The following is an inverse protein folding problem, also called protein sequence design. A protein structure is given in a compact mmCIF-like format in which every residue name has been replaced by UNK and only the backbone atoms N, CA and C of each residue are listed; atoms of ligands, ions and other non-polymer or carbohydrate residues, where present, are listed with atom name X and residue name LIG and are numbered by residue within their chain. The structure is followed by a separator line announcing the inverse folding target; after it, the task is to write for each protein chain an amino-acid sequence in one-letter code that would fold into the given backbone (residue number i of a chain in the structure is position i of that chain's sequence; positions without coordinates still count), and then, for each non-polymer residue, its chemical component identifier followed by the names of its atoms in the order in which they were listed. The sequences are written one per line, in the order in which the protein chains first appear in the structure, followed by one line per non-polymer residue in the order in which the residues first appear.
data_IF_007322755395
#
_entry.id   IF_007322755395
#
_cell.length_a   1.000
_cell.length_b   1.000
_cell.length_c   1.000
_cell.angle_alpha   90.00
_cell.angle_beta   90.00
_cell.angle_gamma   90.00
#
_symmetry.space_group_name_H-M   'P 1'
#
loop_
_entity.id
_entity.type
_entity.pdbx_description
1 polymer ?
#
# COMPACT_ATOMS: atom_id res chain seq x y z
N UNK A 1 2.41 25.71 -24.27
CA UNK A 1 3.65 24.98 -22.86
C UNK A 1 2.67 23.59 -22.14
N UNK A 2 3.34 22.37 -22.07
CA UNK A 2 2.22 20.79 -21.60
C UNK A 2 3.03 21.19 -20.53
N UNK A 3 2.69 21.56 -19.19
CA UNK A 3 2.47 21.84 -17.79
C UNK A 3 3.56 20.42 -17.51
N UNK A 4 4.79 20.50 -16.37
CA UNK A 4 5.36 19.23 -15.98
C UNK A 4 4.18 18.59 -15.54
N UNK A 5 4.65 17.05 -15.05
CA UNK A 5 3.65 16.41 -14.13
C UNK A 5 3.40 16.92 -12.62
N UNK A 6 4.46 17.96 -11.78
CA UNK A 6 4.43 18.26 -10.50
C UNK A 6 3.57 19.43 -10.99
N UNK A 7 3.52 20.33 -11.65
CA UNK A 7 3.45 21.85 -11.89
C UNK A 7 1.21 21.22 -11.95
N UNK A 8 1.45 20.27 -12.72
CA UNK A 8 -0.08 19.71 -13.54
C UNK A 8 -0.66 19.34 -11.98
N UNK A 9 -0.37 18.98 -11.26
CA UNK A 9 -1.19 18.18 -9.96
C UNK A 9 -1.13 19.28 -8.90
N UNK A 10 -0.17 20.14 -8.57
CA UNK A 10 0.21 21.37 -7.79
C UNK A 10 -1.35 22.53 -8.36
N UNK A 11 -1.30 22.14 -9.59
CA UNK A 11 -2.38 23.84 -10.03
C UNK A 11 -4.02 22.66 -9.51
N UNK A 12 -4.14 21.42 -9.82
CA UNK A 12 -5.16 20.50 -9.29
C UNK A 12 -5.05 20.82 -7.38
N UNK A 13 -4.44 20.47 -6.70
CA UNK A 13 -4.36 21.09 -5.22
C UNK A 13 -4.54 22.19 -4.72
N UNK A 14 -4.28 22.90 -5.51
CA UNK A 14 -4.17 24.72 -5.09
C UNK A 14 -5.99 24.92 -5.42
N UNK A 15 -7.07 24.12 -6.66
CA UNK A 15 -8.01 24.51 -6.64
C UNK A 15 -8.99 23.73 -5.29
N UNK A 16 -8.22 23.02 -4.21
CA UNK A 16 -9.25 22.94 -3.27
C UNK A 16 -8.40 23.28 -2.07
N UNK A 17 -7.43 23.99 -1.89
CA UNK A 17 -6.55 24.72 -0.83
C UNK A 17 -6.83 26.38 -1.10
N UNK A 18 -7.83 26.90 0.20
CA UNK A 18 -8.40 28.00 -0.20
C UNK A 18 -7.03 29.12 0.06
N UNK A 19 -6.04 28.39 0.92
CA UNK A 19 -4.43 28.94 1.16
C UNK A 19 -4.10 28.08 1.55
N UNK A 20 -2.69 27.65 0.88
CA UNK A 20 -1.81 26.62 0.70
C UNK A 20 -0.54 26.88 1.67
N UNK A 21 -0.74 27.94 2.70
CA UNK A 21 0.41 28.27 3.53
C UNK A 21 -0.04 27.66 4.76
N UNK A 22 -1.18 27.35 4.92
CA UNK A 22 -1.92 26.35 6.23
C UNK A 22 -1.72 25.04 6.30
N UNK A 23 -1.08 24.48 5.29
CA UNK A 23 -0.80 23.06 5.11
C UNK A 23 0.77 22.92 4.99
N UNK A 24 1.71 23.72 4.93
CA UNK A 24 3.09 23.93 4.55
C UNK A 24 3.68 23.73 5.49
N UNK A 25 3.49 23.82 7.05
CA UNK A 25 3.95 23.70 8.17
C UNK A 25 3.93 21.76 8.75
N UNK A 26 5.14 22.15 9.78
CA UNK A 26 5.57 20.72 10.11
C UNK A 26 5.01 19.89 10.53
N UNK A 27 4.54 18.55 10.42
CA UNK A 27 5.86 17.73 10.07
C UNK A 27 5.70 17.43 8.74
N UNK A 28 4.87 17.59 7.87
CA UNK A 28 4.69 17.48 6.46
C UNK A 28 3.87 18.84 5.74
N UNK A 29 4.32 19.05 4.12
CA UNK A 29 3.80 19.74 3.70
C UNK A 29 3.01 19.34 2.41
N UNK A 30 2.22 20.25 1.96
CA UNK A 30 1.30 20.01 0.45
C UNK A 30 2.34 19.54 -0.17
N UNK A 31 3.53 19.69 -0.29
CA UNK A 31 4.33 18.62 -1.48
C UNK A 31 4.74 17.55 -1.28
N UNK A 32 4.84 17.15 -0.10
CA UNK A 32 4.73 15.72 0.29
C UNK A 32 3.88 15.21 -0.02
N UNK A 33 2.44 15.51 0.28
CA UNK A 33 1.40 15.42 -0.16
C UNK A 33 1.58 14.96 -1.68
N UNK A 34 1.52 15.85 -2.14
CA UNK A 34 1.71 15.62 -4.33
C UNK A 34 2.69 14.89 -4.10
N UNK A 35 3.81 14.72 -3.74
CA UNK A 35 5.05 13.42 -4.13
C UNK A 35 3.98 11.90 -3.58
N UNK A 36 3.71 11.99 -2.77
CA UNK A 36 2.36 10.81 -2.02
C UNK A 36 1.71 10.70 -3.16
N UNK A 37 0.61 11.65 -4.16
CA UNK A 37 -0.79 11.19 -4.90
C UNK A 37 0.15 11.40 -6.15
N UNK A 38 1.15 11.55 -6.31
CA UNK A 38 1.70 11.53 -7.93
C UNK A 38 2.25 9.89 -7.61
N UNK A 39 2.79 9.42 -6.87
CA UNK A 39 3.29 8.05 -6.74
C UNK A 39 1.86 7.23 -6.68
N UNK A 40 0.79 7.44 -6.17
CA UNK A 40 -0.33 6.69 -6.21
C UNK A 40 -1.12 6.57 -7.82
N UNK A 41 -0.59 8.01 -8.59
CA UNK A 41 -1.25 8.08 -10.05
C UNK A 41 0.20 7.31 -10.62
N UNK A 42 1.52 7.09 -10.49
CA UNK A 42 1.98 6.40 -11.60
C UNK A 42 1.63 4.45 -11.05
N UNK A 43 1.77 4.29 -9.69
CA UNK A 43 1.24 3.06 -9.63
C UNK A 43 -0.47 2.81 -10.28
N UNK A 44 -1.52 3.40 -10.33
CA UNK A 44 -2.20 3.23 -11.01
C UNK A 44 -2.26 3.23 -12.82
N UNK A 45 -1.38 4.51 -13.29
CA UNK A 45 -0.86 4.33 -14.38
C UNK A 45 -0.70 2.86 -15.34
N UNK A 46 0.43 2.31 -14.09
CA UNK A 46 1.43 1.26 -14.37
C UNK A 46 0.49 0.26 -14.16
N UNK A 47 -0.61 -0.43 -13.48
CA UNK A 47 -1.27 -0.76 -13.63
C UNK A 47 -2.39 -0.73 -14.95
N UNK A 48 -2.99 0.05 -15.29
CA UNK A 48 -3.31 0.47 -16.62
C UNK A 48 -2.78 -0.48 -17.95
N UNK A 49 -1.67 0.33 -18.04
CA UNK A 49 -0.89 0.32 -19.03
C UNK A 49 0.11 -1.14 -18.97
N UNK A 50 0.51 -1.65 -18.00
CA UNK A 50 1.58 -2.95 -18.25
C UNK A 50 0.61 -4.10 -19.15
N UNK A 51 1.80 -4.93 -19.61
CA UNK A 51 1.09 -5.98 -20.60
C UNK A 51 1.27 -6.95 -19.57
N UNK A 52 -0.53 -7.67 -19.65
CA UNK A 52 -0.86 -8.61 -19.50
C UNK A 52 -0.69 -9.83 -20.24
N UNK A 53 0.18 -10.96 -19.52
CA UNK A 53 0.50 -12.08 -20.15
C UNK A 53 -0.02 -13.76 -19.56
N UNK A 54 -0.22 -14.54 -20.08
CA UNK A 54 -0.27 -16.01 -19.63
C UNK A 54 0.76 -15.84 -18.25
N UNK A 55 0.00 -16.92 -17.73
CA UNK A 55 0.76 -17.49 -16.19
C UNK A 55 1.63 -18.51 -16.88
N UNK A 56 1.47 -19.05 -17.83
CA UNK A 56 2.44 -19.94 -18.30
C UNK A 56 3.72 -18.75 -18.79
N UNK A 57 3.65 -17.95 -19.67
CA UNK A 57 4.53 -16.69 -19.87
C UNK A 57 5.14 -16.21 -18.58
N UNK A 58 4.70 -15.71 -17.80
CA UNK A 58 5.14 -15.46 -16.60
C UNK A 58 6.09 -16.50 -16.05
N UNK A 59 5.62 -17.42 -15.52
CA UNK A 59 6.27 -18.91 -15.03
C UNK A 59 7.43 -19.38 -15.36
N UNK A 60 7.88 -19.06 -17.27
CA UNK A 60 8.82 -19.33 -18.02
C UNK A 60 9.08 -21.32 -17.70
N UNK A 61 8.40 -21.90 -17.00
CA UNK A 61 8.22 -23.58 -17.31
C UNK A 61 7.33 -23.43 -17.11
N UNK A 62 6.68 -24.94 -17.87
CA UNK A 62 5.63 -25.90 -17.76
C UNK A 62 5.53 -27.14 -16.75
N UNK A 63 6.15 -27.02 -15.78
CA UNK A 63 6.03 -28.45 -14.84
C UNK A 63 5.09 -28.14 -13.96
N UNK A 64 4.50 -29.58 -13.63
CA UNK A 64 3.44 -29.56 -13.02
C UNK A 64 3.26 -28.86 -11.44
N UNK A 65 4.34 -28.78 -10.76
CA UNK A 65 4.69 -28.56 -9.51
C UNK A 65 4.58 -26.90 -9.77
N UNK A 66 5.22 -26.51 -10.40
CA UNK A 66 4.71 -25.26 -10.43
C UNK A 66 3.34 -24.58 -10.63
N UNK A 67 2.60 -25.71 -12.06
CA UNK A 67 1.30 -24.90 -12.07
C UNK A 67 0.31 -24.95 -10.83
N UNK A 68 0.84 -26.16 -9.90
CA UNK A 68 0.03 -26.26 -9.05
C UNK A 68 0.01 -25.48 -7.96
N UNK A 69 1.13 -24.80 -8.10
CA UNK A 69 1.31 -23.40 -7.19
C UNK A 69 0.89 -22.54 -7.34
N UNK A 70 1.11 -22.23 -8.75
CA UNK A 70 0.56 -21.27 -9.19
C UNK A 70 -0.92 -20.71 -8.92
N UNK A 71 -1.98 -22.21 -9.17
CA UNK A 71 -3.17 -22.31 -8.55
C UNK A 71 -3.63 -22.49 -7.44
N UNK A 72 -2.67 -23.18 -6.54
CA UNK A 72 -3.19 -22.40 -5.27
C UNK A 72 -2.94 -21.11 -4.61
N UNK A 73 -2.01 -20.72 -5.32
CA UNK A 73 -1.56 -19.20 -4.85
C UNK A 73 -2.98 -18.16 -5.34
N UNK A 74 -3.22 -18.65 -6.42
CA UNK A 74 -4.45 -17.25 -7.04
C UNK A 74 -5.69 -17.90 -6.19
N UNK A 75 -5.80 -19.07 -6.21
CA UNK A 75 -7.13 -19.49 -5.08
C UNK A 75 -6.97 -18.59 -3.80
N UNK A 76 -5.81 -18.68 -2.73
CA UNK A 76 -5.32 -18.45 -1.79
C UNK A 76 -5.92 -16.46 -2.49
N UNK A 77 -5.11 -15.66 -3.13
CA UNK A 77 -5.41 -14.39 -3.34
C UNK A 77 -6.57 -14.29 -3.26
N UNK A 78 -7.37 -14.92 -4.28
CA UNK A 78 -9.08 -14.58 -5.06
C UNK A 78 -9.65 -14.97 -3.51
N UNK A 79 -9.20 -15.88 -2.43
CA UNK A 79 -10.67 -15.38 -1.45
C UNK A 79 -10.65 -14.16 -0.63
N UNK A 80 -9.02 -13.65 -0.31
CA UNK A 80 -9.34 -12.35 0.25
C UNK A 80 -9.90 -11.28 -0.41
N UNK A 81 -9.57 -11.51 -1.77
CA UNK A 81 -10.24 -10.48 -2.44
C UNK A 81 -11.76 -10.52 -2.54
N UNK A 82 -12.23 -11.65 -2.44
CA UNK A 82 -13.81 -11.87 -2.69
C UNK A 82 -14.25 -11.04 -1.64
N UNK A 83 -13.33 -11.56 -0.23
CA UNK A 83 -13.73 -11.33 1.47
C UNK A 83 -14.16 -9.66 1.27
N UNK A 84 -12.68 -9.17 0.34
CA UNK A 84 -12.64 -7.39 0.31
C UNK A 84 -13.95 -6.91 -0.81
N UNK A 85 -14.27 -7.84 -1.26
CA UNK A 85 -15.56 -7.38 -2.20
C UNK A 85 -16.83 -7.17 -1.50
N UNK A 86 -16.82 -8.34 -0.62
CA UNK A 86 -18.31 -8.33 0.34
C UNK A 86 -18.15 -7.31 1.45
N UNK A 87 -16.69 -7.46 1.82
CA UNK A 87 -16.75 -5.95 2.93
C UNK A 87 -17.38 -4.25 2.38
N UNK A 88 -16.44 -4.05 1.24
CA UNK A 88 -16.93 -2.89 0.26
C UNK A 88 -18.33 -2.84 0.44
N UNK A 89 -18.86 -4.32 -0.60
CA UNK A 89 -20.15 -4.11 -0.87
C UNK A 89 -21.40 -3.99 0.02
N UNK A 90 -21.02 -4.54 1.29
CA UNK A 90 -22.06 -4.49 2.84
C UNK A 90 -21.68 -3.19 3.59
N UNK A 91 -20.45 -2.70 3.48
CA UNK A 91 -20.10 -1.30 4.54
C UNK A 91 -19.94 -0.62 3.80
N UNK A 92 -19.88 -0.15 2.70
CA UNK A 92 -19.62 1.15 1.70
C UNK A 92 -20.92 1.08 0.84
N UNK A 93 -21.58 0.32 0.17
CA UNK A 93 -23.05 0.21 -0.83
C UNK A 93 -22.42 0.50 -2.24
N UNK A 94 -20.79 0.17 -1.86
CA UNK A 94 -19.87 0.05 -3.39
C UNK A 94 -20.17 -1.12 -4.04
N UNK A 95 -19.69 -1.65 -5.30
CA UNK A 95 -19.45 -2.87 -5.89
C UNK A 95 -17.70 -2.55 -6.59
N UNK A 96 -16.71 -2.96 -6.25
CA UNK A 96 -15.63 -3.40 -6.78
C UNK A 96 -15.54 -4.32 -7.83
N UNK A 97 -16.41 -4.84 -8.81
CA UNK A 97 -16.73 -6.17 -9.61
C UNK A 97 -14.75 -6.28 -10.06
N UNK A 98 -14.04 -5.50 -10.03
CA UNK A 98 -12.32 -6.26 -10.32
C UNK A 98 -12.01 -6.52 -9.26
N UNK A 99 -12.72 -7.00 -8.31
CA UNK A 99 -12.26 -7.71 -7.14
C UNK A 99 -12.91 -9.23 -7.31
N UNK A 100 -13.87 -9.29 -8.17
CA UNK A 100 -14.12 -10.99 -8.16
C UNK A 100 -13.76 -11.77 -9.25
N UNK A 101 -13.88 -12.70 -8.90
CA UNK A 101 -12.54 -13.97 -10.02
C UNK A 101 -12.92 -13.59 -11.55
N UNK A 102 -12.00 -13.53 -12.25
CA UNK A 102 -12.26 -13.75 -13.85
C UNK A 102 -13.09 -14.88 -13.91
N UNK A 103 -14.02 -14.83 -15.41
CA UNK A 103 -15.48 -15.84 -15.43
C UNK A 103 -14.23 -16.89 -16.35
N UNK A 104 -13.97 -17.82 -15.49
CA UNK A 104 -13.07 -19.18 -16.41
C UNK A 104 -14.38 -20.18 -15.86
N UNK A 105 -15.21 -20.01 -15.91
CA UNK A 105 -16.04 -20.84 -16.13
C UNK A 105 -17.16 -21.52 -17.27
N UNK A 106 -16.91 -19.78 -18.29
CA UNK A 106 -17.24 -20.49 -19.69
C UNK A 106 -15.99 -21.26 -20.32
N UNK A 107 -16.49 -22.05 -21.47
CA UNK A 107 -15.30 -22.60 -22.37
C UNK A 107 -14.35 -21.34 -22.90
N UNK A 108 -14.77 -20.28 -22.93
CA UNK A 108 -14.06 -19.27 -24.06
C UNK A 108 -13.20 -18.48 -22.45
N UNK A 109 -13.61 -18.45 -21.42
CA UNK A 109 -12.58 -17.51 -20.16
C UNK A 109 -11.51 -18.72 -19.58
N UNK A 110 -12.06 -20.02 -19.49
CA UNK A 110 -11.18 -20.97 -19.29
C UNK A 110 -9.73 -21.38 -20.55
N UNK A 111 -10.26 -20.78 -22.13
CA UNK A 111 -9.32 -21.30 -22.70
C UNK A 111 -7.99 -19.86 -23.10
N UNK A 112 -9.08 -18.45 -22.42
CA UNK A 112 -8.22 -17.25 -22.43
C UNK A 112 -7.17 -17.69 -21.17
N UNK A 113 -7.76 -17.89 -19.93
CA UNK A 113 -6.84 -18.44 -18.88
C UNK A 113 -6.43 -16.79 -18.44
N UNK A 114 -5.53 -16.61 -16.93
CA UNK A 114 -6.13 -15.78 -16.17
C UNK A 114 -4.81 -15.03 -16.74
N UNK A 115 -4.75 -14.10 -17.07
CA UNK A 115 -3.87 -12.85 -17.43
C UNK A 115 -3.37 -11.89 -16.24
N UNK A 116 -1.79 -12.22 -16.26
CA UNK A 116 -1.21 -11.32 -14.69
C UNK A 116 -0.22 -10.09 -15.85
N UNK A 117 -0.34 -9.10 -15.14
CA UNK A 117 1.16 -7.49 -14.93
C UNK A 117 1.87 -8.53 -14.48
N UNK A 118 3.16 -8.60 -15.13
CA UNK A 118 4.46 -9.10 -13.95
C UNK A 118 4.29 -8.75 -12.68
N UNK A 119 3.74 -7.32 -12.60
CA UNK A 119 4.07 -6.78 -10.77
C UNK A 119 2.94 -7.80 -9.88
N UNK A 120 1.54 -8.16 -10.43
CA UNK A 120 0.66 -9.13 -9.97
C UNK A 120 1.17 -10.52 -9.48
N UNK A 121 1.92 -10.74 -10.48
CA UNK A 121 2.73 -12.41 -10.88
C UNK A 121 3.87 -12.32 -9.43
N UNK A 122 4.73 -10.98 -9.59
CA UNK A 122 5.53 -10.77 -8.48
C UNK A 122 4.83 -10.83 -7.27
N UNK A 123 3.46 -10.09 -6.96
CA UNK A 123 2.82 -9.73 -5.27
C UNK A 123 2.23 -11.50 -5.53
N UNK A 124 1.52 -11.74 -5.99
CA UNK A 124 1.61 -13.49 -5.71
C UNK A 124 2.34 -14.25 -5.49
N UNK A 125 3.92 -14.29 -5.95
CA UNK A 125 4.55 -15.53 -5.91
C UNK A 125 5.31 -15.15 -4.41
N UNK A 126 5.44 -13.25 -4.14
CA UNK A 126 5.62 -12.73 -2.87
C UNK A 126 4.86 -13.33 -1.65
N UNK A 127 3.51 -13.49 -1.43
CA UNK A 127 2.58 -14.47 -0.95
C UNK A 127 3.26 -15.78 -0.27
N UNK A 128 3.70 -16.28 -1.19
CA UNK A 128 3.95 -18.06 -1.25
C UNK A 128 5.74 -17.83 -0.72
N UNK A 129 6.94 -17.18 -1.19
CA UNK A 129 7.81 -17.47 -0.83
C UNK A 129 8.24 -16.67 0.43
N UNK A 130 7.59 -15.78 0.78
CA UNK A 130 7.90 -14.90 2.14
C UNK A 130 6.69 -14.90 3.37
N UNK A 131 6.39 -16.42 4.34
CA UNK A 131 5.40 -16.28 4.71
C UNK A 131 5.35 -15.45 6.32
N UNK A 132 6.20 -14.79 6.35
CA UNK A 132 5.67 -13.58 7.12
C UNK A 132 4.18 -12.80 6.71
N UNK A 133 3.80 -12.46 5.15
CA UNK A 133 2.72 -12.15 4.57
C UNK A 133 1.60 -12.62 4.99
N UNK A 134 1.76 -13.81 5.13
CA UNK A 134 0.80 -14.79 4.81
C UNK A 134 0.53 -15.24 6.61
N UNK A 135 1.25 -14.95 7.18
CA UNK A 135 1.20 -15.18 9.02
C UNK A 135 0.74 -13.28 9.42
N UNK A 136 1.17 -12.44 8.89
CA UNK A 136 0.06 -11.18 9.41
C UNK A 136 -1.19 -11.10 8.77
N UNK A 137 -1.72 -11.66 7.51
CA UNK A 137 -2.97 -12.05 7.10
C UNK A 137 -3.70 -12.65 8.01
N UNK A 138 -3.12 -13.83 8.24
CA UNK A 138 -3.76 -14.74 9.51
C UNK A 138 -3.87 -14.82 10.71
N UNK A 139 -3.18 -13.30 11.05
CA UNK A 139 -3.02 -13.43 12.42
C UNK A 139 -1.89 -14.07 13.19
N UNK A 140 -1.61 -14.87 12.72
CA UNK A 140 -0.86 -16.06 13.20
C UNK A 140 0.83 -15.54 13.81
N UNK A 141 1.20 -14.58 13.59
CA UNK A 141 1.89 -13.50 13.72
C UNK A 141 2.08 -13.10 15.25
N UNK A 142 0.52 -12.95 15.60
CA UNK A 142 0.25 -12.29 16.80
C UNK A 142 0.48 -13.30 18.12
N UNK A 143 0.30 -14.47 17.71
CA UNK A 143 0.39 -15.33 18.60
C UNK A 143 1.90 -16.19 18.69
N UNK A 144 2.42 -16.23 20.05
CA UNK A 144 3.59 -16.58 20.47
C UNK A 144 3.67 -18.03 20.06
N UNK A 145 2.74 -18.50 20.55
CA UNK A 145 2.60 -20.37 20.65
C UNK A 145 2.27 -20.92 19.18
N UNK A 146 2.13 -20.02 17.98
CA UNK A 146 1.76 -20.62 16.97
C UNK A 146 3.17 -19.94 16.32
N UNK A 147 3.87 -19.06 16.31
CA UNK A 147 5.06 -18.35 15.85
C UNK A 147 5.72 -18.13 16.78
N UNK A 148 6.92 -18.86 17.32
CA UNK A 148 7.86 -18.38 18.59
C UNK A 148 8.87 -17.07 18.05
N UNK A 149 9.51 -16.90 18.92
CA UNK A 149 10.00 -15.32 18.56
C UNK A 149 11.30 -15.57 17.42
N UNK A 150 12.08 -16.69 17.41
CA UNK A 150 13.00 -17.32 16.65
C UNK A 150 12.23 -17.34 15.15
N UNK A 151 11.30 -18.03 14.84
CA UNK A 151 10.81 -18.24 13.49
C UNK A 151 10.03 -16.58 13.07
N UNK A 152 9.81 -15.31 14.13
CA UNK A 152 9.30 -14.68 14.04
C UNK A 152 10.60 -13.59 13.30
N UNK A 153 11.65 -14.00 13.82
CA UNK A 153 12.77 -13.32 13.29
C UNK A 153 13.49 -13.62 12.17
N UNK A 154 12.88 -15.11 11.67
CA UNK A 154 13.27 -15.80 10.32
C UNK A 154 12.77 -15.04 9.41
N UNK A 155 11.17 -15.01 9.50
CA UNK A 155 10.25 -14.38 8.87
C UNK A 155 10.60 -13.16 8.58
N UNK A 156 11.29 -11.98 9.00
CA UNK A 156 11.58 -10.94 9.05
C UNK A 156 13.13 -10.29 8.33
N UNK A 157 13.81 -11.65 8.48
CA UNK A 157 15.10 -11.82 7.47
C UNK A 157 14.76 -12.31 6.20
N UNK A 158 13.88 -12.93 6.14
CA UNK A 158 13.26 -13.08 4.47
C UNK A 158 12.86 -12.10 3.85
N UNK A 159 11.77 -11.35 4.61
CA UNK A 159 11.25 -9.87 4.42
C UNK A 159 12.35 -8.88 4.17
N UNK A 160 13.24 -8.48 5.23
CA UNK A 160 14.28 -7.77 4.95
C UNK A 160 15.77 -7.99 4.05
N UNK A 161 15.91 -9.39 3.42
CA UNK A 161 16.30 -9.81 2.29
C UNK A 161 15.29 -9.08 0.88
N UNK A 162 13.95 -9.72 0.64
CA UNK A 162 13.19 -9.09 -0.45
C UNK A 162 13.37 -7.65 -0.49
N UNK A 163 13.21 -6.93 0.33
CA UNK A 163 13.50 -5.32 0.50
C UNK A 163 14.47 -5.41 0.09
N UNK A 164 15.73 -5.77 0.33
CA UNK A 164 17.26 -5.13 0.16
C UNK A 164 16.92 -5.58 -1.38
N UNK A 165 16.93 -6.35 -1.71
CA UNK A 165 17.05 -6.96 -3.27
C UNK A 165 16.34 -5.82 -4.59
N UNK A 166 14.75 -5.30 -3.94
CA UNK A 166 13.99 -4.27 -4.18
C UNK A 166 15.11 -3.05 -4.35
N UNK A 167 15.44 -2.29 -3.23
CA UNK A 167 15.92 -1.71 -3.09
C UNK A 167 17.16 -1.22 -4.02
N UNK A 168 18.04 -2.66 -4.54
CA UNK A 168 19.11 -2.32 -5.35
C UNK A 168 18.68 -2.36 -6.38
N UNK A 169 17.69 -2.50 -7.01
CA UNK A 169 17.21 -2.12 -8.30
C UNK A 169 16.58 -0.48 -8.43
N UNK A 170 16.24 0.04 -7.68
CA UNK A 170 15.91 1.63 -7.31
C UNK A 170 17.50 2.83 -8.10
N UNK A 171 18.86 1.80 -7.81
CA UNK A 171 19.57 2.38 -8.98
C UNK A 171 19.66 1.65 -10.02
N UNK A 172 19.12 1.18 -10.89
CA UNK A 172 18.87 0.22 -12.51
C UNK A 172 17.78 1.39 -13.47
N UNK A 173 16.87 0.19 -14.46
CA UNK A 173 16.59 0.88 -15.30
C UNK A 173 15.58 1.55 -15.23
N UNK A 174 14.98 2.42 -15.71
CA UNK A 174 13.62 2.98 -15.45
C UNK A 174 12.37 1.98 -14.95
N UNK A 175 12.54 1.12 -15.99
CA UNK A 175 11.79 -0.02 -15.45
C UNK A 175 11.57 -0.78 -14.02
N UNK A 176 12.77 -0.85 -13.73
CA UNK A 176 13.62 -1.29 -12.32
C UNK A 176 12.70 -0.72 -11.17
N UNK A 177 13.64 0.72 -11.94
CA UNK A 177 12.71 2.01 -10.74
C UNK A 177 11.40 2.07 -10.35
N UNK A 178 10.88 1.90 -11.10
CA UNK A 178 9.13 2.25 -11.22
C UNK A 178 8.55 1.14 -10.67
N UNK A 179 8.87 -0.95 -11.15
CA UNK A 179 8.46 -1.75 -10.41
C UNK A 179 9.21 -1.77 -8.92
N UNK A 180 10.53 -1.20 -8.86
CA UNK A 180 10.78 -2.16 -7.22
C UNK A 180 10.26 -0.80 -6.55
N UNK A 181 9.89 0.40 -6.88
CA UNK A 181 9.28 1.36 -6.29
C UNK A 181 7.35 1.15 -6.08
N UNK A 182 6.94 0.59 -6.79
CA UNK A 182 5.77 0.07 -6.40
C UNK A 182 5.01 -1.11 -6.20
N UNK A 183 6.76 -1.89 -6.12
CA UNK A 183 7.10 -3.38 -5.05
C UNK A 183 6.98 -3.04 -3.50
N UNK A 184 7.77 -2.23 -3.03
CA UNK A 184 7.94 -1.41 -1.48
C UNK A 184 6.69 -0.60 -1.20
N UNK A 185 6.49 0.16 -2.27
CA UNK A 185 5.10 0.75 -1.81
C UNK A 185 4.54 -0.14 -1.23
N UNK A 186 3.59 -1.38 -2.33
CA UNK A 186 2.62 -1.78 -1.63
C UNK A 186 3.03 -3.06 -0.84
N UNK A 187 3.97 -3.05 -0.16
CA UNK A 187 4.92 -3.82 0.99
C UNK A 187 4.21 -3.36 1.86
N UNK A 188 4.67 -1.94 2.31
CA UNK A 188 4.43 -1.26 3.36
C UNK A 188 2.97 -1.01 3.13
N UNK A 189 2.47 -0.54 2.55
CA UNK A 189 1.16 -0.37 2.25
C UNK A 189 0.13 -1.31 2.96
N UNK A 190 0.26 -2.44 2.59
CA UNK A 190 -0.61 -3.18 2.82
C UNK A 190 -0.37 -4.14 3.98
N UNK A 191 1.16 -4.03 4.43
CA UNK A 191 1.63 -5.21 5.68
C UNK A 191 2.08 -4.54 6.86
N UNK A 192 2.79 -2.93 6.52
CA UNK A 192 3.17 -2.34 7.29
C UNK A 192 4.24 -2.25 8.37
N UNK A 193 5.19 -3.28 8.14
CA UNK A 193 6.31 -3.48 8.29
C UNK A 193 6.98 -2.48 9.18
N UNK A 194 7.50 -1.76 8.46
CA UNK A 194 8.31 -0.38 8.78
C UNK A 194 7.48 0.59 9.57
N UNK A 195 6.36 0.81 9.88
CA UNK A 195 5.74 1.70 10.40
C UNK A 195 5.59 0.58 11.74
N UNK A 196 5.22 -0.09 12.02
CA UNK A 196 4.95 -1.38 13.15
C UNK A 196 6.00 -1.50 13.74
N UNK A 197 7.33 -1.81 12.94
CA UNK A 197 8.79 -1.49 13.39
C UNK A 197 9.49 -0.09 14.20
N UNK A 198 9.02 1.25 13.61
CA UNK A 198 9.36 2.38 14.12
C UNK A 198 8.58 2.73 15.14
N UNK A 199 6.99 2.05 15.49
CA UNK A 199 6.23 2.70 16.64
C UNK A 199 7.19 1.92 17.80
N UNK A 200 7.23 0.41 17.66
CA UNK A 200 8.16 -0.52 18.67
C UNK A 200 9.75 -0.45 19.02
N UNK A 201 9.90 1.00 17.88
CA UNK A 201 11.31 1.10 18.43
C UNK A 201 11.27 2.49 19.50
N UNK A 202 10.27 3.34 18.80
CA UNK A 202 9.66 4.51 19.68
C UNK A 202 9.24 4.08 21.02
N UNK A 203 8.16 3.25 21.26
CA UNK A 203 7.84 2.62 22.49
C UNK A 203 9.06 2.39 23.12
N UNK A 204 9.95 1.30 22.75
CA UNK A 204 11.23 1.30 23.74
C UNK A 204 12.11 1.98 24.25
N UNK A 205 12.31 3.22 23.46
CA UNK A 205 12.92 4.47 23.91
C UNK A 205 11.86 5.27 24.94
N UNK A 206 10.60 5.67 25.10
CA UNK A 206 9.70 6.31 25.30
C UNK A 206 9.48 5.59 26.47
N UNK A 207 9.52 4.32 27.04
CA UNK A 207 8.74 3.50 27.66
C UNK A 207 7.39 3.62 27.81
N UNK A 208 6.72 3.69 26.66
CA UNK A 208 5.35 3.65 26.29
C UNK A 208 4.83 2.44 25.83
N UNK A 209 4.01 2.15 26.79
CA UNK A 209 3.52 0.16 26.46
C UNK A 209 2.30 0.19 25.72
N UNK A 210 1.21 1.09 25.97
CA UNK A 210 0.44 1.43 24.50
C UNK A 210 0.35 1.94 23.41
N UNK A 211 -0.96 1.03 22.64
CA UNK A 211 -0.71 1.86 21.22
C UNK A 211 -1.53 2.63 21.39
N UNK A 212 -1.36 3.68 20.54
CA UNK A 212 -2.22 4.50 20.62
C UNK A 212 -2.83 4.63 19.50
N UNK A 213 -4.06 3.75 19.16
CA UNK A 213 -4.72 2.75 18.15
C UNK A 213 -5.18 3.97 16.79
N UNK A 214 -6.13 4.78 17.60
CA UNK A 214 -6.63 5.33 16.56
C UNK A 214 -5.99 6.50 15.52
N UNK A 215 -4.83 7.24 16.27
CA UNK A 215 -3.46 7.85 15.44
C UNK A 215 -2.76 6.81 14.36
N UNK A 216 -2.60 5.22 14.97
CA UNK A 216 -1.58 4.53 14.19
C UNK A 216 -2.72 4.16 12.72
N UNK A 217 -3.70 4.19 13.25
CA UNK A 217 -4.76 3.81 12.28
C UNK A 217 -5.17 4.94 11.23
N UNK A 218 -5.54 6.11 11.70
CA UNK A 218 -5.11 7.49 10.61
C UNK A 218 -3.84 7.51 9.14
N UNK A 219 -2.88 6.67 10.00
CA UNK A 219 -1.93 6.50 9.09
C UNK A 219 -1.74 5.07 8.36
N UNK A 220 -3.00 3.88 8.23
CA UNK A 220 -2.65 2.85 7.32
C UNK A 220 -3.54 1.72 7.45
N UNK A 221 -4.88 2.36 8.47
CA UNK A 221 -5.79 1.53 8.41
C UNK A 221 -7.39 1.92 7.06
N UNK A 222 -7.89 1.34 7.23
CA UNK A 222 -9.24 1.43 6.04
C UNK A 222 -9.76 2.60 7.35
N UNK A 223 -10.23 3.92 6.72
CA UNK A 223 -11.23 5.34 7.30
C UNK A 223 -12.56 5.12 7.56
N UNK A 224 -13.05 5.33 8.11
CA UNK A 224 -14.73 6.03 7.37
C UNK A 224 -14.87 7.30 8.28
N UNK A 225 -14.96 8.19 7.81
CA UNK A 225 -15.49 9.68 8.13
C UNK A 225 -16.53 10.44 7.39
N UNK A 226 -17.43 11.04 7.84
CA UNK A 226 -17.89 11.90 6.89
C UNK A 226 -17.38 13.44 6.89
N UNK A 227 -17.78 13.34 4.97
CA UNK A 227 -17.34 14.62 4.65
C UNK A 227 -17.67 15.51 5.20
N UNK A 228 -17.08 16.94 5.26
CA UNK A 228 -17.62 18.69 4.99
C UNK A 228 -18.17 19.28 3.78
N UNK A 229 -18.56 20.04 3.77
CA UNK A 229 -20.10 20.53 4.39
C UNK A 229 -21.06 20.01 4.98
N UNK A 230 -21.57 19.22 4.21
CA UNK A 230 -22.73 18.88 4.46
C UNK A 230 -22.87 17.72 5.83
N UNK A 231 -21.73 17.20 5.76
CA UNK A 231 -21.44 15.34 6.44
C UNK A 231 -22.67 14.15 6.17
N UNK A 232 -23.31 14.37 5.20
CA UNK A 232 -24.19 13.83 4.32
C UNK A 232 -23.44 12.36 3.95
N UNK A 233 -22.31 12.31 3.36
CA UNK A 233 -21.36 11.61 2.52
C UNK A 233 -20.38 10.76 3.34
N UNK A 234 -20.01 9.56 3.76
CA UNK A 234 -19.27 8.66 4.04
C UNK A 234 -17.85 8.40 2.93
N UNK A 235 -17.02 9.16 3.78
CA UNK A 235 -15.67 9.00 2.49
C UNK A 235 -15.36 7.38 3.59
N UNK A 236 -14.63 6.63 2.69
CA UNK A 236 -14.00 5.54 2.94
C UNK A 236 -12.73 5.13 1.98
N UNK A 237 -11.62 5.72 2.97
CA UNK A 237 -10.29 5.80 2.34
C UNK A 237 -9.24 5.25 3.26
N UNK A 238 -8.23 5.37 2.92
CA UNK A 238 -7.47 4.46 3.51
C UNK A 238 -6.05 5.59 3.77
N UNK A 239 -4.78 5.96 4.47
CA UNK A 239 -3.89 7.25 4.09
C UNK A 239 -2.87 5.99 3.32
N UNK A 240 -2.52 6.72 1.88
CA UNK A 240 -1.05 6.35 1.53
C UNK A 240 -0.19 7.09 1.32
N UNK A 241 -0.25 7.67 2.67
CA UNK A 241 1.31 8.73 2.84
C UNK A 241 2.47 7.68 3.50
N UNK A 242 2.75 6.72 2.47
CA UNK A 242 3.84 5.61 2.73
C UNK A 242 5.31 6.20 3.24
N UNK A 243 5.28 7.13 2.32
CA UNK A 243 6.93 8.02 2.71
C UNK A 243 7.51 8.47 3.69
N UNK A 244 6.03 9.08 4.38
CA UNK A 244 6.17 10.41 5.56
C UNK A 244 5.90 9.53 6.70
N UNK A 245 4.53 8.52 6.85
CA UNK A 245 4.30 7.71 8.00
C UNK A 245 5.28 7.71 9.24
N UNK A 246 6.78 6.99 8.74
CA UNK A 246 7.26 7.05 9.41
C UNK A 246 8.17 8.32 10.54
N UNK A 247 8.24 9.20 10.16
CA UNK A 247 8.30 10.67 10.47
C UNK A 247 7.29 11.02 11.22
N UNK A 248 5.81 10.57 11.44
CA UNK A 248 4.78 10.95 11.98
C UNK A 248 4.69 9.70 13.51
N UNK A 249 6.01 8.98 13.61
CA UNK A 249 5.89 7.94 14.68
C UNK A 249 6.25 8.87 16.23
N UNK A 250 6.87 9.22 15.91
CA UNK A 250 7.39 10.59 17.51
C UNK A 250 6.20 11.41 17.52
N UNK A 251 5.14 11.77 16.70
CA UNK A 251 4.53 13.01 16.86
C UNK A 251 2.91 12.41 17.40
N UNK A 252 3.00 10.92 16.68
CA UNK A 252 1.48 9.65 17.43
C UNK A 252 1.47 9.75 18.32
N UNK A 253 2.62 9.39 20.01
CA UNK A 253 3.07 8.98 20.71
C UNK A 253 2.89 10.78 21.69
N UNK A 254 3.00 11.47 21.17
CA UNK A 254 2.86 13.16 22.13
C UNK A 254 1.27 13.56 21.56
N UNK A 255 1.33 13.95 23.05
CA UNK A 255 -0.48 14.88 23.02
C UNK A 255 -0.40 16.26 23.05
N UNK A 256 0.48 16.61 22.36
CA UNK A 256 0.44 18.25 22.00
C UNK A 256 0.30 18.85 20.53
N UNK A 257 0.37 17.30 20.26
CA UNK A 257 0.69 18.17 17.79
C UNK A 257 -0.15 17.06 17.60
N UNK A 258 -0.63 16.08 18.00
CA UNK A 258 -1.35 15.04 16.85
C UNK A 258 -2.51 15.68 16.73
N UNK A 259 -3.13 16.31 17.16
CA UNK A 259 -4.87 16.61 16.48
C UNK A 259 -4.31 18.03 15.19
N UNK A 260 -3.31 18.64 15.35
CA UNK A 260 -2.98 19.27 13.98
C UNK A 260 -2.60 18.38 13.09
N UNK A 261 -2.03 17.29 13.06
CA UNK A 261 -1.48 16.29 12.31
C UNK A 261 -2.91 15.03 11.59
N UNK A 262 -3.30 15.18 12.97
CA UNK A 262 -5.04 14.61 12.25
C UNK A 262 -6.23 15.41 11.19
N UNK A 263 -5.63 16.67 12.00
CA UNK A 263 -6.58 17.47 10.84
C UNK A 263 -6.16 17.23 9.66
N UNK A 264 -4.61 17.46 9.40
CA UNK A 264 -3.96 17.74 7.85
C UNK A 264 -4.19 16.48 7.30
N UNK A 265 -4.20 15.63 7.92
CA UNK A 265 -4.16 14.20 7.31
C UNK A 265 -5.73 14.20 6.71
N UNK A 266 -6.94 13.99 7.60
CA UNK A 266 -7.97 14.42 6.96
C UNK A 266 -8.01 15.07 5.81
N UNK A 267 -7.88 16.69 5.84
CA UNK A 267 -7.69 17.40 4.79
C UNK A 267 -7.13 16.63 3.07
N UNK A 268 -6.02 16.05 3.62
CA UNK A 268 -5.50 15.31 2.20
C UNK A 268 -6.26 14.17 1.77
N UNK A 269 -6.90 13.38 2.60
CA UNK A 269 -7.28 12.42 2.34
C UNK A 269 -8.86 12.85 1.73
N UNK A 270 -9.42 13.95 1.86
CA UNK A 270 -10.28 14.29 1.29
C UNK A 270 -9.96 15.13 -0.13
N UNK A 271 -9.09 15.75 -0.56
CA UNK A 271 -8.51 16.10 -1.46
C UNK A 271 -8.36 15.10 -2.42
N UNK A 272 -7.69 13.92 -2.01
CA UNK A 272 -7.28 13.17 -2.93
C UNK A 272 -8.48 12.35 -3.27
N UNK A 273 -9.39 12.30 -2.37
CA UNK A 273 -10.81 11.58 -2.47
C UNK A 273 -11.29 12.61 -4.00
N UNK A 274 -11.43 13.53 -3.87
CA UNK A 274 -11.95 14.40 -4.97
C UNK A 274 -11.21 14.54 -6.01
N UNK A 275 -10.01 14.50 -6.28
CA UNK A 275 -8.71 14.26 -7.29
C UNK A 275 -8.83 13.09 -7.79
N UNK A 276 -8.84 11.50 -7.35
CA UNK A 276 -9.78 10.56 -7.83
C UNK A 276 -10.92 10.70 -8.20
N UNK A 277 -11.95 10.94 -8.49
CA UNK A 277 -13.04 11.59 -9.25
C UNK A 277 -13.31 12.27 -10.08
N UNK A 278 -11.79 13.18 -10.24
CA UNK A 278 -11.67 13.89 -11.66
C UNK A 278 -12.00 13.24 -12.30
N UNK A 279 -12.85 13.79 -13.72
CA UNK A 279 -12.77 13.53 -14.54
C UNK A 279 -12.16 14.69 -15.59
N UNK A 280 -11.11 14.19 -16.78
CA UNK A 280 -10.68 15.29 -17.65
C UNK A 280 -10.64 14.72 -19.30
N UNK A 281 -11.35 15.55 -19.46
CA UNK A 281 -11.69 15.15 -21.03
C UNK A 281 -12.65 13.67 -21.81
N UNK A 282 -13.11 13.30 -20.91
CA UNK A 282 -13.89 12.26 -20.31
C UNK A 282 -13.14 10.65 -20.12
N UNK A 283 -11.44 10.85 -19.62
CA UNK A 283 -10.65 10.39 -19.27
C UNK A 283 -10.40 10.37 -17.57
N UNK A 284 -10.72 9.81 -17.24
CA UNK A 284 -10.26 9.47 -15.72
C UNK A 284 -8.94 9.85 -15.46
N UNK A 285 -8.21 10.80 -13.87
CA UNK A 285 -7.07 11.05 -13.89
C UNK A 285 -5.72 10.09 -14.36
N UNK A 286 -5.97 8.85 -13.70
CA UNK A 286 -4.98 8.19 -14.41
C UNK A 286 -4.90 7.45 -15.58
N UNK A 287 -5.84 7.29 -16.53
CA UNK A 287 -5.64 7.36 -18.07
C UNK A 287 -5.27 8.63 -18.87
N UNK A 288 -5.86 9.83 -18.21
CA UNK A 288 -5.11 11.25 -18.60
C UNK A 288 -3.54 11.26 -18.15
N UNK A 289 -3.43 10.65 -17.04
CA UNK A 289 -2.14 11.10 -16.43
C UNK A 289 -0.97 10.14 -17.61
N UNK A 290 -1.32 8.69 -18.10
CA UNK A 290 -1.03 8.20 -18.72
C UNK A 290 -0.23 8.37 -20.44
N UNK A 291 -1.57 9.44 -20.80
CA UNK A 291 -1.38 10.07 -22.18
C UNK A 291 -0.30 11.27 -21.75
N UNK A 292 0.16 11.77 -21.31
CA UNK A 292 0.62 12.76 -20.85
C UNK A 292 1.95 12.99 -20.70
N UNK A 293 2.42 11.83 -19.58
CA UNK A 293 3.63 11.35 -19.14
C UNK A 293 4.17 10.03 -20.24
N UNK A 294 5.70 10.43 -19.70
CA UNK A 294 6.26 8.88 -20.48
C UNK A 294 7.24 7.78 -18.84
N UNK A 295 6.77 6.63 -19.29
CA UNK A 295 7.94 5.65 -18.28
C UNK A 295 9.07 6.42 -17.50
N UNK A 296 9.82 7.08 -18.50
CA UNK A 296 11.28 7.77 -18.20
C UNK A 296 11.10 9.42 -17.29
N UNK A 297 9.76 9.61 -17.29
CA UNK A 297 9.42 10.55 -16.48
C UNK A 297 9.26 10.47 -15.05
N UNK A 298 8.55 9.25 -14.74
CA UNK A 298 7.79 8.84 -13.40
C UNK A 298 9.15 8.02 -13.09
N UNK A 299 9.98 7.37 -13.90
CA UNK A 299 11.07 7.29 -12.76
C UNK A 299 12.28 8.37 -12.58
N UNK A 300 12.37 8.99 -13.30
CA UNK A 300 13.03 10.82 -12.74
C UNK A 300 12.23 11.41 -11.12
N UNK A 301 10.96 11.43 -11.49
CA UNK A 301 10.44 11.74 -10.26
C UNK A 301 10.57 10.78 -9.24
N UNK A 302 10.52 9.73 -9.40
CA UNK A 302 11.32 8.41 -8.17
C UNK A 302 12.03 8.75 -7.78
N UNK A 303 13.25 9.34 -8.43
CA UNK A 303 14.54 9.38 -8.04
C UNK A 303 14.76 10.77 -7.31
N UNK A 304 14.24 11.72 -7.45
CA UNK A 304 13.88 12.73 -7.22
C UNK A 304 13.45 13.75 -6.00
N UNK A 305 12.14 13.15 -5.95
CA UNK A 305 11.37 12.78 -4.60
C UNK A 305 10.76 12.62 -4.10
N UNK A 306 10.42 10.74 -4.51
CA UNK A 306 9.40 9.60 -3.98
C UNK A 306 11.25 8.19 -3.38
N UNK A 307 11.99 8.70 -2.98
CA UNK A 307 13.42 7.65 -2.42
C UNK A 307 12.44 6.82 -1.21
N UNK A 308 11.98 5.63 -1.31
CA UNK A 308 12.02 4.59 -0.56
C UNK A 308 12.80 4.17 0.24
N UNK A 309 14.34 4.60 -0.10
CA UNK A 309 15.27 3.77 1.05
C UNK A 309 15.34 4.61 1.75
N UNK A 310 14.90 5.47 2.30
CA UNK A 310 14.43 6.23 3.43
C UNK A 310 13.81 6.06 4.45
N UNK A 311 13.08 4.59 4.00
CA UNK A 311 11.90 4.21 5.20
C UNK A 311 12.34 3.03 5.46
N UNK A 312 13.33 2.43 4.55
CA UNK A 312 13.39 0.74 4.37
C UNK A 312 14.60 0.80 5.70
N UNK A 313 14.97 0.54 6.43
CA UNK A 313 15.65 0.30 7.66
C UNK A 313 16.00 -1.03 8.16
N UNK A 314 17.30 -1.20 8.30
CA UNK A 314 17.73 -2.57 8.83
C UNK A 314 17.11 -2.82 10.67
N UNK A 315 16.31 -4.09 10.88
CA UNK A 315 15.80 -4.22 12.16
C UNK A 315 16.51 -4.89 12.68
N UNK A 316 16.16 -4.52 14.15
CA UNK A 316 17.13 -5.02 14.97
C UNK A 316 15.55 -6.03 16.10
N UNK A 317 15.51 -7.43 15.87
CA UNK A 317 13.96 -7.92 16.55
C UNK A 317 13.80 -7.66 18.19
N UNK A 318 14.48 -7.06 19.18
CA UNK A 318 14.48 -7.37 20.59
C UNK A 318 13.08 -8.33 21.02
N UNK A 319 13.01 -9.46 22.12
CA UNK A 319 11.76 -9.35 22.29
C UNK A 319 10.91 -8.56 22.68
N UNK A 320 11.30 -7.40 23.34
CA UNK A 320 10.38 -6.27 23.57
C UNK A 320 9.93 -5.65 22.40
N UNK A 321 10.36 -5.77 21.24
CA UNK A 321 9.86 -4.85 19.58
C UNK A 321 8.71 -5.89 19.57
N UNK A 322 9.26 -7.53 19.35
CA UNK A 322 8.24 -8.01 19.15
C UNK A 322 7.07 -8.28 19.57
N UNK A 323 6.78 -8.33 20.97
CA UNK A 323 5.64 -8.44 21.95
C UNK A 323 4.97 -7.16 21.05
N UNK A 324 5.51 -5.61 21.52
CA UNK A 324 4.53 -4.76 20.66
C UNK A 324 4.13 -5.09 19.23
N UNK A 325 4.63 -5.19 18.45
CA UNK A 325 4.16 -5.51 17.13
C UNK A 325 3.28 -6.58 17.10
N UNK A 326 3.48 -7.51 17.61
CA UNK A 326 2.51 -8.79 18.07
C UNK A 326 1.04 -8.13 18.12
N UNK A 327 1.00 -7.27 19.76
CA UNK A 327 0.13 -6.51 19.88
C UNK A 327 -0.78 -5.58 19.18
N UNK A 328 -0.04 -4.71 18.58
CA UNK A 328 -0.66 -4.07 17.34
C UNK A 328 -1.20 -4.34 16.46
N UNK A 329 -0.56 -5.79 15.69
CA UNK A 329 -1.29 -6.64 14.81
C UNK A 329 -2.52 -7.14 15.50
N UNK A 330 -2.81 -7.17 16.39
CA UNK A 330 -3.91 -8.25 17.02
C UNK A 330 -4.85 -6.94 16.80
N UNK A 331 -4.46 -5.84 17.51
CA UNK A 331 -4.99 -4.93 17.87
C UNK A 331 -6.04 -4.13 16.53
N UNK A 332 -5.01 -3.95 15.38
CA UNK A 332 -5.51 -3.34 13.97
C UNK A 332 -5.96 -4.34 12.77
N UNK A 333 -5.58 -5.47 12.90
CA UNK A 333 -5.69 -6.44 11.44
C UNK A 333 -7.52 -7.10 11.86
N UNK A 334 -8.46 -6.87 10.68
CA UNK A 334 -9.36 -7.54 10.78
C UNK A 334 -9.38 -8.85 11.06
N UNK A 335 -10.18 -9.79 11.57
CA UNK A 335 -10.18 -10.46 11.64
C UNK A 335 -10.80 -11.66 10.28
N UNK A 336 -10.20 -12.21 9.72
CA UNK A 336 -10.77 -12.78 8.50
C UNK A 336 -10.49 -14.74 8.22
N UNK A 337 -11.85 -14.73 7.38
CA UNK A 337 -12.02 -16.63 7.63
C UNK A 337 -10.78 -16.87 6.50
N UNK A 338 -9.77 -17.74 7.38
CA UNK A 338 -8.54 -18.48 6.61
C UNK A 338 -9.29 -19.23 5.44
N UNK A 339 -8.45 -19.76 4.32
CA UNK A 339 -9.15 -20.00 3.26
C UNK A 339 -9.15 -21.75 3.86
N UNK A 340 -10.21 -22.79 3.28
CA UNK A 340 -9.79 -24.33 3.73
C UNK A 340 -9.26 -24.66 2.20
N UNK A 341 -8.04 -24.37 2.24
CA UNK A 341 -7.72 -24.81 0.70
C UNK A 341 -6.91 -26.37 0.89
#
# INVERSE_FOLDING_TARGET
MSLSMIEFIDQRISGYCSDPTLYDVSPFGLADFRDCFIMELIKDSYHETAPRQSLRTLRGTDDDDARMRDSRITKYAQHYRTLQFEHIKNNIGWEEPELLPDDVRSMEGRLEGYHFTEMQYFELNTMVDYPLFKAIVSKRICDVKKIRNNTFREFMTGYESLTQDLLKKLDGSDEDVIFATIALFTLEWKYCVELSYSCAVNSERTGTKDVPLDRFAALCAQLAFPIPPEFTTILHTESRFVLHRMSLVPVMFSDSDWEEVEAKLCVYLIIRYYLKQEIIHKWSLPEYFCGMTTRAQWASFIREHYDLRKIYTRKDWTNSRIRYVRNLYQATRMDQETPKL
#
